data_IF_369267348166
#
_entry.id   IF_369267348166
#
_cell.length_a   1.000
_cell.length_b   1.000
_cell.length_c   1.000
_cell.angle_alpha   90.00
_cell.angle_beta   90.00
_cell.angle_gamma   90.00
#
_symmetry.space_group_name_H-M   'P 1'
#
loop_
_entity.id
_entity.type
_entity.pdbx_description
1 polymer ?
#
# COMPACT_ATOMS: atom_id res chain seq x y z
N UNK A 1 6.68 73.54 25.62
CA UNK A 1 7.90 73.03 24.43
C UNK A 1 7.84 71.79 24.61
N UNK A 2 7.99 70.62 23.74
CA UNK A 2 8.24 70.30 22.57
C UNK A 2 8.03 69.17 22.11
N UNK A 3 7.26 69.04 21.14
CA UNK A 3 6.93 67.31 20.32
C UNK A 3 8.25 66.69 20.05
N UNK A 4 8.24 65.68 20.37
CA UNK A 4 9.21 64.58 19.47
C UNK A 4 8.96 63.27 20.10
N UNK A 5 8.13 62.58 18.80
CA UNK A 5 8.39 60.94 19.02
C UNK A 5 7.45 60.35 18.05
N UNK A 6 6.90 60.55 17.66
CA UNK A 6 5.53 59.58 16.29
C UNK A 6 6.23 59.06 15.04
N UNK A 7 7.29 58.64 14.72
CA UNK A 7 8.44 57.56 14.11
C UNK A 7 8.56 56.06 13.63
N UNK A 8 9.01 56.02 14.75
CA UNK A 8 9.31 54.38 15.51
C UNK A 8 8.20 53.12 15.08
N UNK A 9 7.16 53.32 15.32
CA UNK A 9 6.16 52.11 15.04
C UNK A 9 5.75 52.17 13.54
N UNK A 10 5.83 52.74 12.93
CA UNK A 10 5.30 52.28 11.29
C UNK A 10 6.38 51.84 10.89
N UNK A 11 7.81 51.82 10.93
CA UNK A 11 8.68 51.24 10.63
C UNK A 11 9.10 49.47 10.94
N UNK A 12 8.33 49.35 12.25
CA UNK A 12 8.56 48.13 13.15
C UNK A 12 7.47 47.13 12.27
N UNK A 13 6.72 47.77 11.60
CA UNK A 13 5.01 46.99 11.34
C UNK A 13 5.38 46.74 9.74
N UNK A 14 5.94 47.82 9.04
CA UNK A 14 6.61 47.73 7.80
C UNK A 14 7.26 46.29 7.37
N UNK A 15 8.47 46.19 8.13
CA UNK A 15 9.48 45.14 8.49
C UNK A 15 9.30 43.66 8.94
N UNK A 16 8.14 43.69 9.23
CA UNK A 16 7.07 42.80 9.88
C UNK A 16 6.24 41.76 8.46
N UNK A 17 5.72 42.46 8.15
CA UNK A 17 4.71 42.51 6.82
C UNK A 17 5.56 41.68 5.75
N UNK A 18 6.70 42.66 5.73
CA UNK A 18 7.73 41.83 4.63
C UNK A 18 8.39 40.90 5.04
N UNK A 19 8.22 39.85 5.93
CA UNK A 19 8.84 39.20 6.56
C UNK A 19 8.28 37.89 6.23
N UNK A 20 6.78 37.85 6.05
CA UNK A 20 5.63 37.16 6.00
C UNK A 20 5.65 36.68 4.72
N UNK A 21 6.49 37.60 3.43
CA UNK A 21 5.84 37.31 1.95
C UNK A 21 7.16 36.53 1.53
N UNK A 22 7.96 35.18 2.28
CA UNK A 22 9.14 34.81 1.73
C UNK A 22 8.10 33.57 1.45
N UNK A 23 7.71 33.62 -0.03
CA UNK A 23 7.45 32.74 -1.23
C UNK A 23 8.16 31.69 -0.71
N UNK A 24 7.52 30.50 -0.26
CA UNK A 24 8.65 29.09 -0.32
C UNK A 24 8.70 28.69 -2.07
N UNK A 25 9.73 29.37 -2.63
CA UNK A 25 10.05 28.57 -3.67
C UNK A 25 10.50 27.12 -3.49
N UNK A 26 8.98 26.29 -3.99
CA UNK A 26 9.24 24.85 -4.43
C UNK A 26 10.36 24.85 -5.24
N UNK A 27 11.75 24.80 -4.95
CA UNK A 27 12.68 24.20 -5.83
C UNK A 27 12.54 22.67 -6.28
N UNK A 28 12.39 22.51 -7.54
CA UNK A 28 12.25 21.37 -8.23
C UNK A 28 12.87 20.26 -8.13
N UNK A 29 13.24 19.09 -7.24
CA UNK A 29 14.25 17.97 -7.04
C UNK A 29 15.12 18.07 -5.26
N UNK A 30 14.25 18.67 -4.52
CA UNK A 30 14.96 17.77 -3.08
C UNK A 30 14.15 16.60 -3.19
N UNK A 31 14.00 15.18 -4.22
CA UNK A 31 13.42 14.14 -3.51
C UNK A 31 14.26 14.05 -1.99
N UNK A 32 13.59 13.94 -0.74
CA UNK A 32 14.43 13.39 0.14
C UNK A 32 15.05 11.79 0.14
N UNK A 33 16.32 11.73 0.24
CA UNK A 33 16.70 10.57 0.23
C UNK A 33 15.90 9.61 1.13
N UNK A 34 14.83 8.90 0.29
CA UNK A 34 14.48 7.62 0.99
C UNK A 34 15.27 6.85 2.34
N UNK A 35 14.99 6.99 4.04
CA UNK A 35 15.46 6.75 4.99
C UNK A 35 16.16 5.18 4.12
N UNK A 36 17.83 5.21 3.76
CA UNK A 36 18.85 4.06 3.70
C UNK A 36 18.19 2.71 4.24
N UNK A 37 17.51 2.31 3.61
CA UNK A 37 16.93 0.80 3.82
C UNK A 37 17.58 0.23 4.60
N UNK A 38 17.69 -0.78 5.63
CA UNK A 38 18.49 -1.30 6.73
C UNK A 38 18.65 -2.36 5.79
N UNK A 39 19.80 -2.57 5.71
CA UNK A 39 20.81 -4.13 4.58
C UNK A 39 19.90 -5.03 4.72
N UNK A 40 19.02 -5.03 3.58
CA UNK A 40 18.48 -6.30 3.06
C UNK A 40 19.09 -7.66 3.03
N UNK A 41 20.45 -7.39 3.68
CA UNK A 41 21.69 -8.87 3.80
C UNK A 41 21.46 -9.35 5.48
N UNK A 42 20.60 -8.35 6.47
CA UNK A 42 20.62 -8.80 7.41
C UNK A 42 19.50 -9.74 7.85
N UNK A 43 17.91 -10.35 6.93
CA UNK A 43 17.17 -11.19 6.98
C UNK A 43 17.87 -12.39 6.14
N UNK A 44 17.43 -14.01 7.21
CA UNK A 44 17.57 -15.30 6.46
C UNK A 44 16.45 -15.98 6.79
N UNK A 45 16.02 -16.67 5.94
CA UNK A 45 15.23 -17.77 5.96
C UNK A 45 16.08 -19.09 5.75
N UNK A 46 15.30 -20.07 6.88
CA UNK A 46 15.96 -21.49 7.26
C UNK A 46 14.88 -22.31 6.74
N UNK A 47 14.70 -23.29 6.35
CA UNK A 47 14.01 -23.91 5.63
C UNK A 47 15.06 -25.39 6.41
N UNK A 48 14.14 -26.53 7.67
CA UNK A 48 14.05 -27.20 8.22
C UNK A 48 13.75 -28.59 7.53
N UNK A 49 14.36 -29.77 6.93
CA UNK A 49 14.21 -30.98 6.58
C UNK A 49 12.96 -30.92 5.15
N UNK A 50 13.17 -29.92 4.89
CA UNK A 50 12.64 -30.07 2.67
C UNK A 50 12.26 -31.08 2.82
N UNK A 51 11.29 -31.38 2.27
CA UNK A 51 11.34 -32.85 1.46
C UNK A 51 10.82 -33.15 0.16
N UNK A 52 10.36 -31.68 -0.63
CA UNK A 52 9.80 -31.44 -1.92
C UNK A 52 10.67 -30.30 -2.61
N UNK A 53 11.70 -30.60 -3.47
CA UNK A 53 12.05 -29.63 -3.95
C UNK A 53 11.26 -28.00 -4.83
N UNK A 54 9.76 -28.49 -5.35
CA UNK A 54 9.13 -27.51 -5.73
C UNK A 54 9.04 -26.77 -4.80
N UNK A 55 8.85 -26.67 -3.31
CA UNK A 55 8.87 -26.01 -2.43
C UNK A 55 9.91 -25.26 -2.03
N UNK A 56 11.43 -25.48 -2.10
CA UNK A 56 12.66 -25.16 -2.04
C UNK A 56 12.65 -24.04 -3.53
N UNK A 57 12.04 -24.40 -4.50
CA UNK A 57 12.19 -23.43 -5.29
C UNK A 57 11.14 -22.39 -5.21
N UNK A 58 9.86 -22.75 -5.19
CA UNK A 58 8.76 -21.56 -4.54
C UNK A 58 9.41 -20.63 -3.74
N UNK A 59 9.36 -21.36 -2.65
CA UNK A 59 10.74 -20.16 -1.92
C UNK A 59 11.39 -19.23 -2.30
N UNK A 60 12.14 -20.13 -2.76
CA UNK A 60 13.46 -19.06 -3.60
C UNK A 60 12.67 -17.74 -4.48
N UNK A 61 11.60 -18.33 -5.43
CA UNK A 61 10.89 -16.88 -6.10
C UNK A 61 9.91 -16.33 -4.66
N UNK A 62 9.51 -16.66 -4.04
CA UNK A 62 9.47 -15.43 -2.97
C UNK A 62 9.87 -15.08 -2.20
N UNK A 63 11.37 -15.14 -2.19
CA UNK A 63 12.30 -14.38 -1.07
C UNK A 63 12.40 -13.57 -2.66
N UNK A 64 12.90 -13.98 -3.63
CA UNK A 64 13.21 -12.41 -4.89
C UNK A 64 12.50 -11.85 -5.04
N UNK A 65 10.96 -12.06 -5.10
CA UNK A 65 10.57 -10.83 -4.94
C UNK A 65 9.63 -10.04 -3.94
N UNK A 66 10.30 -10.28 -2.77
CA UNK A 66 10.19 -9.98 -1.53
C UNK A 66 11.54 -8.84 -1.31
N UNK A 67 12.83 -9.15 -2.46
CA UNK A 67 14.54 -8.73 -2.07
C UNK A 67 15.15 -9.25 -1.33
N UNK A 68 14.63 -10.58 -0.92
CA UNK A 68 15.42 -11.49 0.09
C UNK A 68 16.45 -12.13 -0.88
N UNK A 69 17.14 -12.81 -0.15
CA UNK A 69 18.71 -13.35 -0.81
C UNK A 69 18.66 -14.69 -0.06
N UNK A 70 19.10 -14.72 0.87
CA UNK A 70 19.64 -15.21 2.39
C UNK A 70 18.90 -16.59 2.63
N UNK A 71 18.66 -17.75 1.90
CA UNK A 71 18.13 -18.88 2.13
C UNK A 71 18.84 -19.99 2.59
N UNK A 72 18.84 -20.54 3.64
CA UNK A 72 19.38 -21.70 4.31
C UNK A 72 18.59 -22.85 4.37
N UNK A 73 18.91 -24.34 3.98
CA UNK A 73 18.60 -25.05 4.13
C UNK A 73 19.11 -26.25 4.88
N UNK A 74 18.52 -26.79 5.84
CA UNK A 74 19.17 -27.45 6.71
C UNK A 74 18.41 -28.95 6.83
N UNK A 75 19.77 -30.01 6.65
CA UNK A 75 19.12 -31.16 6.64
C UNK A 75 18.05 -31.93 5.30
N UNK A 76 18.05 -31.13 4.60
CA UNK A 76 17.05 -31.34 3.41
C UNK A 76 17.13 -32.85 3.16
N UNK A 77 16.00 -33.39 2.92
CA UNK A 77 16.05 -35.03 2.11
C UNK A 77 16.81 -35.30 1.50
N UNK A 78 17.09 -34.17 0.49
CA UNK A 78 18.12 -34.44 -0.87
C UNK A 78 19.09 -33.65 -0.66
N UNK A 79 20.59 -34.06 -0.79
CA UNK A 79 21.71 -33.17 -0.53
C UNK A 79 21.80 -31.98 -1.76
N UNK A 80 21.26 -32.14 -2.58
CA UNK A 80 21.30 -31.02 -3.47
C UNK A 80 20.05 -30.55 -4.04
N UNK A 81 18.85 -30.51 -3.22
CA UNK A 81 17.54 -29.99 -3.48
C UNK A 81 17.58 -28.78 -4.21
N UNK A 82 18.32 -27.84 -4.03
CA UNK A 82 18.07 -26.38 -4.71
C UNK A 82 18.52 -26.74 -6.35
N UNK A 83 19.23 -27.77 -6.96
CA UNK A 83 19.69 -27.85 -8.15
C UNK A 83 18.57 -29.03 -9.30
N UNK A 84 17.85 -29.61 -8.05
CA UNK A 84 17.07 -30.55 -9.05
C UNK A 84 16.01 -29.79 -9.99
N UNK A 85 15.90 -30.52 -10.64
CA UNK A 85 14.75 -29.69 -12.06
C UNK A 85 13.36 -29.24 -11.98
N UNK A 86 12.69 -29.78 -10.61
CA UNK A 86 11.18 -28.96 -9.71
C UNK A 86 11.65 -27.90 -9.51
N UNK A 87 12.84 -27.87 -8.41
CA UNK A 87 13.54 -26.61 -7.86
C UNK A 87 13.55 -25.14 -8.66
N UNK A 88 14.68 -25.43 -9.81
CA UNK A 88 14.26 -25.05 -10.67
C UNK A 88 13.53 -24.31 -11.43
N UNK A 89 12.40 -25.17 -12.11
CA UNK A 89 11.00 -25.01 -12.36
C UNK A 89 10.10 -24.05 -11.46
N UNK A 90 9.91 -24.06 -10.67
CA UNK A 90 9.05 -23.54 -9.53
C UNK A 90 9.65 -21.96 -8.67
N UNK A 91 11.11 -22.16 -9.00
CA UNK A 91 11.92 -21.01 -8.88
C UNK A 91 11.81 -19.93 -10.02
N UNK A 92 11.48 -20.10 -10.76
CA UNK A 92 11.30 -19.35 -12.62
C UNK A 92 12.68 -18.39 -12.42
N UNK A 93 12.04 -16.95 -12.33
CA UNK A 93 13.57 -16.19 -12.60
C UNK A 93 13.99 -16.28 -11.14
N UNK A 94 14.24 -16.69 -9.91
CA UNK A 94 14.82 -16.98 -9.06
C UNK A 94 15.93 -17.79 -8.54
N UNK A 95 16.61 -18.22 -9.98
CA UNK A 95 17.50 -19.28 -9.67
C UNK A 95 18.99 -18.44 -9.23
N UNK A 96 18.82 -17.86 -9.34
CA UNK A 96 20.30 -17.05 -8.52
C UNK A 96 20.15 -17.11 -7.00
N UNK A 97 18.95 -17.22 -6.24
CA UNK A 97 18.85 -17.12 -4.61
C UNK A 97 19.03 -18.66 -4.50
N UNK A 98 18.71 -19.47 -5.39
CA UNK A 98 18.65 -21.22 -5.33
C UNK A 98 20.52 -21.53 -5.04
N UNK A 99 21.37 -20.88 -6.31
CA UNK A 99 22.73 -20.81 -6.50
C UNK A 99 23.06 -20.70 -4.89
N UNK A 100 23.03 -19.50 -4.19
CA UNK A 100 23.44 -18.60 -3.13
C UNK A 100 22.56 -19.37 -2.35
N UNK A 101 21.71 -20.42 -2.12
CA UNK A 101 21.40 -20.79 -0.90
C UNK A 101 22.40 -21.91 -0.49
N UNK A 102 22.54 -22.47 0.90
CA UNK A 102 23.75 -22.47 1.53
C UNK A 102 23.05 -24.40 2.35
N UNK A 103 23.58 -25.19 2.64
CA UNK A 103 23.22 -26.49 2.83
C UNK A 103 23.74 -26.68 3.44
N UNK A 104 22.95 -26.53 5.70
CA UNK A 104 24.13 -27.34 6.61
C UNK A 104 23.19 -28.01 7.57
N UNK A 105 23.72 -28.89 8.35
CA UNK A 105 23.76 -30.13 8.87
C UNK A 105 22.61 -29.83 10.14
N UNK A 106 23.17 -28.93 10.64
CA UNK A 106 21.96 -28.48 11.64
C UNK A 106 21.48 -26.93 11.85
N UNK A 107 20.51 -26.62 12.83
CA UNK A 107 19.66 -25.29 12.88
C UNK A 107 20.62 -24.73 13.79
N UNK A 108 21.96 -25.03 14.19
CA UNK A 108 22.60 -24.53 15.05
C UNK A 108 23.69 -23.65 13.79
N UNK A 109 24.18 -24.04 12.94
CA UNK A 109 24.85 -23.58 12.11
C UNK A 109 24.33 -22.52 11.35
N UNK A 110 22.66 -22.88 11.32
CA UNK A 110 21.63 -21.94 10.04
C UNK A 110 21.57 -20.84 10.61
N UNK A 111 21.69 -20.77 12.50
CA UNK A 111 21.71 -19.23 13.16
C UNK A 111 22.62 -19.06 13.34
N UNK A 112 23.82 -19.15 13.00
CA UNK A 112 24.64 -18.59 12.89
C UNK A 112 25.11 -16.65 12.80
N UNK A 113 25.31 -15.77 13.47
CA UNK A 113 25.46 -14.37 12.90
C UNK A 113 24.08 -14.01 13.49
N UNK A 114 22.81 -14.92 13.55
CA UNK A 114 21.03 -14.05 13.61
C UNK A 114 21.48 -13.53 15.19
N UNK A 115 20.53 -12.72 15.45
CA UNK A 115 20.69 -12.36 17.05
C UNK A 115 19.26 -12.20 17.73
N UNK A 116 18.32 -12.67 16.43
CA UNK A 116 17.33 -12.90 16.66
C UNK A 116 15.97 -13.73 16.08
N UNK A 117 15.59 -15.15 16.52
CA UNK A 117 15.19 -16.36 15.90
C UNK A 117 13.92 -16.34 15.88
N UNK A 118 13.03 -16.35 14.76
CA UNK A 118 11.65 -16.50 14.82
C UNK A 118 11.23 -18.06 14.25
N UNK A 119 10.90 -19.06 15.32
CA UNK A 119 9.88 -19.78 14.85
C UNK A 119 8.47 -19.99 13.69
N UNK A 120 8.85 -20.79 13.05
CA UNK A 120 7.25 -20.78 12.31
C UNK A 120 6.38 -22.16 12.73
N UNK A 121 5.00 -21.93 13.71
CA UNK A 121 4.55 -22.98 14.01
C UNK A 121 2.79 -22.52 13.90
N UNK A 122 2.16 -23.75 13.35
CA UNK A 122 0.72 -23.20 13.73
C UNK A 122 0.10 -23.53 15.16
N UNK A 123 0.61 -24.12 15.86
CA UNK A 123 0.37 -24.41 17.15
C UNK A 123 1.66 -24.40 18.15
N UNK A 124 0.88 -23.37 19.41
CA UNK A 124 1.92 -23.29 20.68
C UNK A 124 2.29 -24.38 21.48
N UNK A 125 3.92 -24.33 21.92
CA UNK A 125 4.44 -25.12 22.43
C UNK A 125 4.20 -24.52 23.89
N UNK A 126 3.72 -25.87 24.90
CA UNK A 126 4.16 -25.81 25.83
C UNK A 126 5.54 -25.24 26.66
N UNK A 127 5.52 -24.23 27.50
CA UNK A 127 6.79 -24.17 27.83
C UNK A 127 8.14 -23.79 26.30
N UNK A 128 7.14 -23.62 25.40
CA UNK A 128 8.05 -22.69 23.93
C UNK A 128 8.56 -21.04 24.39
N UNK A 129 8.89 -20.72 23.04
CA UNK A 129 8.89 -19.10 23.27
C UNK A 129 7.35 -18.58 22.58
N UNK A 130 7.33 -16.86 23.47
CA UNK A 130 6.17 -16.49 23.04
C UNK A 130 5.75 -16.29 21.89
N UNK A 131 4.18 -16.89 21.40
CA UNK A 131 3.74 -16.72 20.19
C UNK A 131 3.16 -15.38 19.49
N UNK A 132 3.20 -15.07 18.53
CA UNK A 132 3.04 -13.28 18.30
C UNK A 132 2.33 -13.65 16.48
N UNK A 133 1.70 -12.89 16.02
CA UNK A 133 1.35 -13.07 14.77
C UNK A 133 2.16 -11.93 14.58
N UNK A 134 2.49 -11.96 12.72
CA UNK A 134 3.99 -11.46 12.11
C UNK A 134 3.85 -10.22 12.28
N UNK A 135 2.84 -9.48 12.22
CA UNK A 135 2.39 -8.17 11.98
C UNK A 135 2.65 -7.09 13.18
N UNK A 136 2.24 -7.92 14.46
CA UNK A 136 2.63 -7.52 15.91
C UNK A 136 4.09 -7.30 16.03
N UNK A 137 4.50 -8.46 15.52
CA UNK A 137 6.19 -8.43 16.28
C UNK A 137 7.29 -7.56 15.50
N UNK A 138 6.66 -8.00 14.25
CA UNK A 138 7.59 -7.78 13.00
C UNK A 138 7.81 -5.37 13.17
N UNK A 139 7.01 -4.73 13.76
CA UNK A 139 7.16 -3.46 13.72
C UNK A 139 8.22 -3.05 14.96
N UNK A 140 8.16 -4.12 15.81
CA UNK A 140 9.52 -4.12 17.00
C UNK A 140 10.84 -4.34 16.29
N UNK A 141 10.69 -5.65 15.73
CA UNK A 141 11.81 -5.93 15.27
C UNK A 141 12.39 -5.33 14.17
N UNK A 142 12.01 -4.33 13.16
CA UNK A 142 11.97 -3.66 12.52
C UNK A 142 13.10 -2.40 12.68
N UNK A 143 12.20 -1.86 13.64
CA UNK A 143 13.14 -0.75 14.28
C UNK A 143 13.98 -0.97 15.13
N UNK A 144 14.85 -2.34 15.65
CA UNK A 144 15.81 -2.63 16.26
C UNK A 144 17.17 -2.90 15.57
N UNK A 145 18.38 -3.08 15.76
CA UNK A 145 19.26 -3.39 15.49
C UNK A 145 19.48 -4.81 15.22
N UNK A 146 18.82 -5.77 15.19
CA UNK A 146 18.46 -6.92 14.63
C UNK A 146 19.36 -7.88 13.55
N UNK A 147 19.80 -8.98 13.23
CA UNK A 147 19.78 -9.85 12.36
C UNK A 147 18.75 -10.62 12.32
N UNK A 148 17.66 -10.99 11.78
CA UNK A 148 16.57 -11.52 11.97
C UNK A 148 16.33 -12.94 11.42
N UNK A 149 16.17 -14.29 11.96
CA UNK A 149 16.05 -15.65 11.26
C UNK A 149 14.63 -15.84 11.53
N UNK A 150 13.87 -16.03 10.11
CA UNK A 150 12.91 -17.08 10.05
C UNK A 150 12.71 -18.57 9.90
N UNK A 151 12.50 -19.04 10.93
CA UNK A 151 12.58 -20.60 10.62
C UNK A 151 11.57 -21.62 10.42
N UNK A 152 11.69 -22.38 9.62
CA UNK A 152 10.46 -23.54 8.74
C UNK A 152 10.91 -24.33 9.01
N UNK A 153 9.86 -25.11 9.56
CA UNK A 153 9.80 -26.62 9.47
C UNK A 153 9.62 -27.76 8.39
N UNK A 154 9.57 -28.73 8.54
CA UNK A 154 9.52 -29.83 7.17
C UNK A 154 8.16 -29.59 6.83
N UNK A 155 7.58 -29.86 5.51
CA UNK A 155 6.11 -29.95 5.24
C UNK A 155 5.06 -30.78 5.84
N UNK A 156 6.04 -32.00 6.05
CA UNK A 156 5.20 -33.13 6.75
C UNK A 156 4.69 -33.07 8.51
N UNK A 157 6.22 -33.05 9.26
CA UNK A 157 6.10 -32.84 10.79
C UNK A 157 6.08 -31.14 10.91
N UNK A 158 6.27 -30.22 10.31
CA UNK A 158 6.79 -28.84 11.08
C UNK A 158 7.42 -28.89 11.33
N UNK A 159 7.99 -28.43 12.63
CA UNK A 159 9.04 -28.21 13.42
C UNK A 159 9.27 -28.74 14.97
N UNK A 160 10.58 -29.34 14.87
CA UNK A 160 10.53 -30.29 16.83
C UNK A 160 10.38 -29.48 17.78
N UNK A 161 9.90 -29.76 18.57
CA UNK A 161 9.97 -29.16 20.15
C UNK A 161 11.49 -28.49 20.29
N UNK A 162 12.40 -28.98 19.74
CA UNK A 162 14.27 -29.07 20.35
C UNK A 162 14.24 -26.99 19.02
N UNK A 163 13.93 -27.35 18.18
CA UNK A 163 14.26 -26.37 17.31
C UNK A 163 13.32 -25.51 17.39
N UNK A 164 11.88 -25.64 18.01
CA UNK A 164 11.51 -24.10 18.38
C UNK A 164 12.05 -23.46 19.87
N UNK A 165 12.18 -24.27 20.62
CA UNK A 165 13.16 -23.85 21.76
C UNK A 165 14.39 -23.07 21.37
N UNK A 166 14.78 -23.49 20.71
CA UNK A 166 16.17 -22.15 20.31
C UNK A 166 15.82 -21.02 19.46
N UNK A 167 14.10 -20.98 19.24
CA UNK A 167 13.82 -19.28 18.53
C UNK A 167 13.38 -18.47 19.81
N UNK A 168 13.40 -17.30 19.55
CA UNK A 168 13.18 -16.56 20.26
C UNK A 168 11.56 -15.98 20.57
N UNK A 169 11.25 -16.36 19.34
CA UNK A 169 9.74 -15.99 19.29
C UNK A 169 9.30 -16.97 18.15
N UNK A 170 7.53 -17.45 18.52
CA UNK A 170 7.24 -18.66 17.78
C UNK A 170 5.88 -17.77 16.64
N UNK A 171 6.08 -17.42 15.28
CA UNK A 171 5.34 -17.09 14.35
C UNK A 171 4.12 -17.79 14.28
N UNK A 172 2.71 -17.50 14.70
CA UNK A 172 1.26 -18.23 14.05
C UNK A 172 0.69 -16.92 13.22
N UNK A 173 0.84 -17.38 11.83
CA UNK A 173 0.04 -16.78 10.77
C UNK A 173 -1.73 -16.88 11.26
N UNK A 174 -2.03 -15.55 11.40
CA UNK A 174 -3.57 -16.07 11.17
C UNK A 174 -4.35 -16.18 10.49
N UNK A 175 -4.69 -17.78 10.61
CA UNK A 175 -5.52 -18.48 9.32
C UNK A 175 -7.27 -18.97 10.13
N UNK A 176 -7.51 -19.80 9.19
CA UNK A 176 -9.02 -20.10 10.12
C UNK A 176 -9.22 -21.36 10.73
N UNK A 177 -9.33 -21.59 12.14
CA UNK A 177 -9.61 -21.94 13.15
C UNK A 177 -9.71 -23.42 12.82
N UNK A 178 -10.32 -23.90 11.93
CA UNK A 178 -10.91 -24.88 11.10
C UNK A 178 -9.83 -25.92 10.11
N UNK A 179 -8.83 -24.91 9.40
CA UNK A 179 -8.54 -24.99 8.41
C UNK A 179 -7.17 -24.40 8.35
N UNK A 180 -5.80 -24.10 9.42
CA UNK A 180 -5.02 -23.72 9.30
C UNK A 180 -3.61 -23.74 8.39
N UNK A 181 -3.55 -24.73 8.10
CA UNK A 181 -2.70 -25.63 7.34
C UNK A 181 -2.31 -24.89 5.77
N UNK A 182 -1.00 -24.18 6.32
CA UNK A 182 -0.53 -23.63 4.76
C UNK A 182 0.35 -24.66 4.17
N UNK A 183 0.77 -24.41 2.86
CA UNK A 183 2.05 -25.14 2.47
C UNK A 183 3.39 -24.25 2.95
N UNK A 184 4.27 -24.64 2.78
CA UNK A 184 5.65 -24.25 3.25
C UNK A 184 6.20 -22.98 2.57
N UNK A 185 6.15 -22.73 1.28
CA UNK A 185 6.55 -21.88 0.45
C UNK A 185 5.19 -20.82 0.76
N UNK A 186 4.07 -20.82 0.74
CA UNK A 186 2.79 -20.09 0.83
C UNK A 186 3.18 -19.02 2.48
N UNK A 187 3.21 -20.25 3.47
CA UNK A 187 3.75 -19.82 4.64
C UNK A 187 5.10 -18.70 5.16
N UNK A 188 6.15 -19.27 4.16
CA UNK A 188 7.49 -18.34 3.95
C UNK A 188 6.45 -16.79 2.92
N UNK A 189 5.89 -16.69 2.12
CA UNK A 189 5.65 -15.82 1.65
C UNK A 189 5.11 -15.01 2.13
N UNK A 190 3.72 -15.46 3.02
CA UNK A 190 3.11 -14.33 3.93
C UNK A 190 4.23 -14.12 5.00
N UNK A 191 5.00 -14.48 5.79
CA UNK A 191 6.06 -14.01 6.49
C UNK A 191 7.02 -12.75 5.50
N UNK A 192 7.91 -13.45 5.02
CA UNK A 192 8.22 -12.66 4.30
C UNK A 192 7.72 -10.80 3.70
N UNK A 193 6.44 -11.06 3.05
CA UNK A 193 5.42 -9.65 2.74
C UNK A 193 5.57 -9.00 3.99
N UNK A 194 4.75 -9.94 4.80
CA UNK A 194 4.95 -8.70 6.55
C UNK A 194 6.04 -8.48 6.55
N UNK A 195 7.54 -8.88 6.79
CA UNK A 195 8.46 -8.21 7.20
C UNK A 195 8.65 -7.40 6.42
N UNK A 196 9.17 -7.81 4.78
CA UNK A 196 9.08 -6.44 3.79
C UNK A 196 8.12 -5.04 4.50
N UNK A 197 6.91 -5.33 4.46
CA UNK A 197 6.16 -3.84 4.27
C UNK A 197 6.88 -3.39 6.03
N UNK A 198 7.39 -4.28 7.05
CA UNK A 198 7.96 -3.71 8.78
C UNK A 198 9.20 -2.99 8.17
N UNK A 199 9.62 -3.24 6.76
CA UNK A 199 11.01 -2.99 6.63
C UNK A 199 10.87 -1.32 5.75
N UNK A 200 9.55 -1.27 5.65
CA UNK A 200 9.72 0.06 4.76
C UNK A 200 8.91 -0.29 2.97
N UNK A 201 8.10 -1.40 2.91
CA UNK A 201 7.82 -2.00 2.03
C UNK A 201 8.83 -1.52 0.59
N UNK A 202 7.92 -2.09 -0.69
CA UNK A 202 7.92 -1.56 -1.93
C UNK A 202 6.60 -0.29 -2.51
N UNK A 203 7.57 0.39 -2.92
CA UNK A 203 6.69 1.78 -3.70
C UNK A 203 5.99 1.26 -4.60
N UNK A 204 4.51 1.37 -5.05
CA UNK A 204 3.68 1.25 -5.84
C UNK A 204 3.66 2.81 -6.47
N UNK A 205 3.98 2.72 -7.95
CA UNK A 205 4.53 3.67 -8.93
C UNK A 205 2.72 3.75 -9.36
N UNK A 206 1.56 4.52 -9.44
CA UNK A 206 0.67 4.88 -9.65
C UNK A 206 0.83 4.75 -11.33
N UNK A 207 0.28 4.13 -12.41
CA UNK A 207 0.43 3.77 -13.81
C UNK A 207 -0.35 4.95 -14.30
N UNK A 208 -1.44 5.37 -13.90
CA UNK A 208 -2.37 6.53 -13.79
C UNK A 208 -2.85 8.02 -13.31
N UNK A 209 -1.97 8.51 -13.80
CA UNK A 209 -2.21 10.42 -13.13
C UNK A 209 -3.93 10.33 -12.23
N UNK A 210 -3.45 10.93 -11.18
CA UNK A 210 -4.60 11.11 -10.50
C UNK A 210 -5.48 12.44 -11.68
N UNK A 211 -6.73 11.88 -11.70
CA UNK A 211 -7.29 13.07 -12.22
C UNK A 211 -7.88 14.03 -11.35
N UNK A 212 -7.78 15.63 -11.95
CA UNK A 212 -7.81 16.79 -11.24
C UNK A 212 -9.11 16.70 -10.65
N UNK A 213 -9.42 17.16 -9.30
CA UNK A 213 -10.90 17.29 -8.74
C UNK A 213 -11.04 18.59 -9.04
N UNK A 214 -12.41 18.52 -9.43
CA UNK A 214 -12.97 20.00 -10.11
C UNK A 214 -13.55 20.70 -8.40
N UNK A 215 -13.19 22.02 -8.24
CA UNK A 215 -12.82 22.79 -6.55
C UNK A 215 -14.72 23.16 -6.77
N UNK A 216 -15.05 23.32 -4.98
CA UNK A 216 -16.35 23.30 -4.91
C UNK A 216 -17.35 24.43 -5.51
N UNK A 217 -16.52 25.66 -6.31
CA UNK A 217 -17.16 27.19 -6.89
C UNK A 217 -17.12 25.83 -8.22
N UNK A 218 -16.42 25.56 -8.81
CA UNK A 218 -16.76 24.93 -10.29
C UNK A 218 -17.93 23.93 -10.47
N UNK A 219 -18.10 23.38 -8.95
CA UNK A 219 -18.88 21.92 -9.10
C UNK A 219 -20.21 22.94 -8.82
N UNK A 220 -20.41 24.07 -7.46
CA UNK A 220 -21.59 25.03 -7.67
C UNK A 220 -21.89 25.36 -9.11
N UNK A 221 -20.89 25.83 -9.44
CA UNK A 221 -21.35 26.28 -11.06
C UNK A 221 -22.17 25.33 -11.75
N UNK A 222 -21.57 24.36 -12.17
CA UNK A 222 -22.17 23.45 -12.45
C UNK A 222 -23.72 23.17 -12.07
N UNK A 223 -24.10 22.97 -10.97
CA UNK A 223 -25.51 22.65 -10.27
C UNK A 223 -25.93 23.75 -10.59
N UNK A 224 -25.87 25.01 -10.54
CA UNK A 224 -26.54 26.37 -11.20
C UNK A 224 -26.45 26.00 -12.24
N UNK A 225 -25.97 25.86 -13.53
CA UNK A 225 -26.34 25.58 -14.82
C UNK A 225 -27.01 24.49 -14.95
N UNK A 226 -26.85 23.66 -14.26
CA UNK A 226 -28.27 22.40 -14.48
C UNK A 226 -29.14 22.55 -14.09
N UNK A 227 -29.66 23.67 -13.14
CA UNK A 227 -30.73 24.22 -12.60
C UNK A 227 -31.42 24.88 -13.64
N UNK A 228 -30.68 26.07 -14.64
CA UNK A 228 -31.15 26.55 -15.56
C UNK A 228 -31.29 25.91 -16.60
N UNK A 229 -31.08 24.95 -17.16
CA UNK A 229 -30.96 24.34 -18.10
C UNK A 229 -32.79 23.26 -17.81
N UNK A 230 -32.69 23.01 -16.73
CA UNK A 230 -34.01 22.11 -16.29
C UNK A 230 -35.18 22.91 -16.30
N UNK A 231 -35.05 24.46 -15.49
CA UNK A 231 -36.29 25.83 -15.63
C UNK A 231 -36.45 26.11 -17.09
N UNK A 232 -35.56 25.83 -18.26
CA UNK A 232 -35.77 25.97 -19.62
C UNK A 232 -36.40 25.02 -20.19
N UNK A 233 -36.14 23.96 -19.86
CA UNK A 233 -36.91 22.67 -20.20
C UNK A 233 -38.26 22.04 -20.02
N UNK A 234 -38.61 22.68 -18.97
CA UNK A 234 -40.08 23.24 -18.11
C UNK A 234 -39.81 21.50 -17.14
N UNK A 235 -38.47 21.10 -16.75
CA UNK A 235 -38.36 20.03 -15.96
C UNK A 235 -38.98 20.38 -14.31
N UNK A 236 -38.13 21.59 -14.24
CA UNK A 236 -38.25 22.12 -12.68
C UNK A 236 -38.64 23.55 -12.68
N UNK A 237 -40.04 23.31 -12.08
CA UNK A 237 -41.08 24.55 -11.63
C UNK A 237 -39.77 25.01 -10.43
N UNK A 238 -39.63 26.56 -10.74
CA UNK A 238 -38.75 27.44 -9.72
C UNK A 238 -39.80 27.81 -8.62
N UNK A 239 -41.04 27.82 -8.85
CA UNK A 239 -41.73 27.85 -7.52
C UNK A 239 -42.20 26.68 -6.86
N UNK A 240 -41.65 26.08 -7.09
CA UNK A 240 -42.44 24.53 -6.67
C UNK A 240 -41.24 24.05 -6.71
N UNK A 241 -39.65 23.76 -6.37
CA UNK A 241 -38.64 23.02 -6.95
C UNK A 241 -38.84 21.78 -6.09
N UNK A 242 -39.08 21.67 -5.35
CA UNK A 242 -39.70 20.24 -4.03
C UNK A 242 -37.86 20.19 -3.68
N UNK A 243 -37.76 18.81 -3.28
CA UNK A 243 -36.10 18.49 -3.01
C UNK A 243 -35.13 17.80 -3.96
N UNK A 244 -35.57 18.73 -5.40
CA UNK A 244 -34.78 18.33 -6.46
C UNK A 244 -32.88 18.44 -6.25
N UNK A 245 -33.11 19.85 -6.26
CA UNK A 245 -31.47 20.61 -6.20
C UNK A 245 -31.35 20.03 -5.37
N UNK A 246 -31.86 20.29 -3.86
CA UNK A 246 -30.62 19.75 -2.97
C UNK A 246 -30.07 17.88 -3.07
N UNK A 247 -30.91 17.45 -4.06
CA UNK A 247 -30.29 15.88 -4.32
C UNK A 247 -29.54 15.84 -5.33
N UNK A 248 -29.40 17.07 -6.02
CA UNK A 248 -28.38 17.03 -7.47
C UNK A 248 -27.11 17.71 -6.52
N UNK A 249 -26.89 18.82 -5.50
CA UNK A 249 -26.06 19.00 -5.08
C UNK A 249 -25.26 17.83 -4.41
N UNK A 250 -26.36 17.42 -3.58
CA UNK A 250 -25.34 15.90 -2.80
C UNK A 250 -24.91 15.03 -3.59
N UNK A 251 -25.37 14.83 -4.48
CA UNK A 251 -24.87 14.13 -6.27
C UNK A 251 -23.81 14.58 -6.20
N UNK A 252 -23.14 15.71 -7.17
CA UNK A 252 -22.29 16.33 -7.25
C UNK A 252 -21.21 16.44 -6.67
N UNK A 253 -21.42 16.83 -4.77
CA UNK A 253 -20.28 16.71 -4.14
C UNK A 253 -20.08 15.32 -3.64
N UNK A 254 -20.98 14.40 -3.73
CA UNK A 254 -20.76 12.95 -3.39
C UNK A 254 -19.53 12.52 -4.65
N UNK A 255 -20.28 12.39 -5.56
CA UNK A 255 -19.32 12.51 -7.13
C UNK A 255 -17.69 12.47 -7.02
N UNK A 256 -17.20 13.68 -6.51
CA UNK A 256 -16.18 14.10 -6.35
C UNK A 256 -15.76 14.01 -7.78
N UNK A 257 -16.39 15.34 -8.86
CA UNK A 257 -16.30 15.12 -10.11
C UNK A 257 -14.64 15.44 -10.34
N UNK A 258 -14.01 15.75 -11.49
CA UNK A 258 -12.83 15.45 -12.31
C UNK A 258 -13.07 16.93 -12.61
N UNK A 259 -11.97 17.81 -13.52
CA UNK A 259 -12.56 18.90 -14.29
C UNK A 259 -12.90 18.42 -15.37
N UNK A 260 -12.52 17.32 -16.08
CA UNK A 260 -12.78 16.66 -17.28
C UNK A 260 -14.34 16.20 -17.39
N UNK A 261 -14.93 16.23 -16.21
CA UNK A 261 -16.49 15.41 -15.97
C UNK A 261 -17.04 15.95 -15.59
N UNK A 262 -16.74 17.30 -15.23
CA UNK A 262 -17.47 19.15 -14.85
C UNK A 262 -17.60 19.11 -16.65
N UNK A 263 -17.04 19.28 -17.19
CA UNK A 263 -17.03 19.97 -18.56
C UNK A 263 -17.76 19.30 -19.60
N UNK A 264 -17.95 18.03 -19.31
CA UNK A 264 -19.27 17.30 -20.05
C UNK A 264 -20.64 17.35 -19.83
N UNK A 265 -20.87 17.45 -18.50
CA UNK A 265 -21.68 17.61 -17.71
C UNK A 265 -21.91 19.35 -18.01
N UNK A 266 -21.31 19.68 -18.15
CA UNK A 266 -21.68 21.73 -19.11
C UNK A 266 -22.22 21.42 -20.32
N UNK A 267 -21.52 20.52 -21.14
CA UNK A 267 -21.78 20.23 -22.04
C UNK A 267 -23.41 20.10 -22.63
N UNK A 268 -23.66 18.80 -21.53
CA UNK A 268 -25.03 18.58 -21.51
C UNK A 268 -26.01 19.47 -20.88
N UNK A 269 -25.80 20.11 -20.17
CA UNK A 269 -26.69 21.59 -19.84
C UNK A 269 -26.83 22.35 -20.92
N UNK A 270 -25.71 22.73 -21.43
CA UNK A 270 -26.19 23.25 -22.77
C UNK A 270 -26.74 22.89 -23.86
N UNK A 271 -26.43 21.54 -23.94
CA UNK A 271 -27.41 20.69 -25.06
C UNK A 271 -29.15 20.77 -24.99
N UNK A 272 -28.97 20.65 -23.36
CA UNK A 272 -30.46 20.39 -22.92
C UNK A 272 -31.12 21.95 -23.16
N UNK A 273 -30.79 23.54 -22.82
CA UNK A 273 -30.80 24.66 -22.65
C UNK A 273 -31.33 25.04 -24.44
N UNK A 274 -30.20 24.58 -25.25
CA UNK A 274 -30.15 24.81 -27.20
C UNK A 274 -31.24 24.25 -27.32
N UNK A 275 -32.05 22.49 -26.94
CA UNK A 275 -33.04 21.90 -27.15
C UNK A 275 -34.08 22.46 -26.83
N UNK A 276 -34.38 22.77 -25.64
CA UNK A 276 -35.48 23.51 -24.97
C UNK A 276 -36.13 25.44 -26.26
N UNK A 277 -34.85 26.02 -26.04
CA UNK A 277 -34.88 27.36 -27.19
C UNK A 277 -35.26 26.74 -28.58
N UNK A 278 -35.08 25.58 -28.88
CA UNK A 278 -35.62 25.06 -30.19
C UNK A 278 -37.04 24.56 -30.54
N UNK A 279 -37.06 24.19 -29.19
CA UNK A 279 -38.96 23.34 -29.10
C UNK A 279 -40.00 24.97 -29.06
N UNK A 280 -39.21 25.90 -28.34
CA UNK A 280 -40.17 26.97 -27.98
C UNK A 280 -40.30 28.17 -29.02
N UNK A 281 -39.60 28.48 -29.98
CA UNK A 281 -39.15 28.26 -31.54
C UNK A 281 -39.92 28.14 -32.18
N UNK A 282 -40.18 26.78 -32.27
CA UNK A 282 -40.91 25.82 -33.11
C UNK A 282 -42.54 25.78 -32.69
N UNK A 283 -42.67 25.96 -31.67
CA UNK A 283 -44.55 26.28 -31.01
C UNK A 283 -44.62 27.94 -31.50
N UNK A 284 -43.72 28.77 -31.42
CA UNK A 284 -44.20 30.23 -31.82
C UNK A 284 -44.43 30.44 -33.13
N UNK A 285 -43.65 29.81 -34.60
CA UNK A 285 -44.06 29.65 -35.28
C UNK A 285 -45.56 28.65 -35.89
N UNK A 286 -46.32 27.91 -34.71
CA UNK A 286 -47.06 27.45 -35.38
C UNK A 286 -48.45 28.30 -35.49
N UNK A 287 -49.12 29.05 -36.67
CA UNK A 287 -50.40 29.36 -36.45
C UNK A 287 -51.18 28.84 -36.28
N UNK A 288 -52.02 29.59 -34.92
CA UNK A 288 -53.17 29.59 -34.30
C UNK A 288 -54.33 29.20 -35.97
N UNK A 289 -54.72 27.84 -35.73
CA UNK A 289 -56.21 27.48 -37.01
C UNK A 289 -57.21 27.89 -35.91
#
# INVERSE_FOLDING_TARGET
MGQCGGRSGAKKERRAAQMAVRIIEILPGRVCPAPAMPAIDATRFILIGTSHPGNVGAAARALKVMGFADLVLVAPRYANVQRRAEAIAMASGATDVLERARVVATLAEALDGITYACATAMTPRDFGPPTHAPRALFASLAAGPHRVGFVFGSERYGMSNEDVYRCHACLSIPSDPAYGSLNLAQALQLIAYDWREALGGFAVVPRTVDPLLADAVAVQGLVDHAEQALVKLGFLDPKTPRKLMARLHRLAHRAQLTVEELQILRGIARAIEEQADALRGANAKRPLN
#
